data_IF_911451658529
#
_entry.id   IF_911451658529
#
_cell.length_a   1.000
_cell.length_b   1.000
_cell.length_c   1.000
_cell.angle_alpha   90.00
_cell.angle_beta   90.00
_cell.angle_gamma   90.00
#
_symmetry.space_group_name_H-M   'P 1'
#
loop_
_entity.id
_entity.type
_entity.pdbx_description
1 polymer ?
#
# COMPACT_ATOMS: atom_id res chain seq x y z
N UNK A 1 29.39 -16.59 23.03
CA UNK A 1 29.53 -15.34 21.80
C UNK A 1 28.30 -14.67 22.16
N UNK A 2 28.44 -13.35 22.64
CA UNK A 2 27.30 -12.90 23.11
C UNK A 2 27.02 -11.92 21.95
N UNK A 3 25.62 -11.79 21.15
CA UNK A 3 25.27 -11.28 19.84
C UNK A 3 24.71 -10.08 20.65
N UNK A 4 25.62 -9.00 20.68
CA UNK A 4 25.40 -7.65 21.31
C UNK A 4 24.91 -6.93 20.10
N UNK A 5 23.49 -6.90 20.04
CA UNK A 5 22.96 -5.60 18.84
C UNK A 5 22.93 -4.50 19.21
N UNK A 6 23.84 -3.50 18.67
CA UNK A 6 23.59 -2.43 18.76
C UNK A 6 22.20 -1.22 18.51
N UNK A 7 21.57 -1.19 19.99
CA UNK A 7 20.22 -0.74 19.81
C UNK A 7 19.74 0.53 18.98
N UNK A 8 21.12 1.21 19.13
CA UNK A 8 21.00 2.96 18.18
C UNK A 8 20.90 2.58 16.88
N UNK A 9 21.77 1.52 15.98
CA UNK A 9 21.36 0.94 14.57
C UNK A 9 20.34 0.73 14.76
N UNK A 10 19.84 -0.33 15.13
CA UNK A 10 18.22 -0.44 15.27
C UNK A 10 17.14 0.26 15.15
N UNK A 11 17.16 1.75 16.25
CA UNK A 11 16.29 2.44 16.29
C UNK A 11 16.56 3.58 14.77
N UNK A 12 17.99 3.40 14.28
CA UNK A 12 18.15 4.44 13.47
C UNK A 12 17.47 3.54 11.49
N UNK A 13 17.77 2.20 12.30
CA UNK A 13 16.78 1.56 11.09
C UNK A 13 15.63 1.35 10.45
N UNK A 14 14.55 1.38 11.77
CA UNK A 14 13.37 1.56 12.09
C UNK A 14 12.83 3.32 11.81
N UNK A 15 13.81 3.71 12.49
CA UNK A 15 13.15 5.11 11.81
C UNK A 15 13.31 5.72 10.46
N UNK A 16 13.94 5.24 9.83
CA UNK A 16 14.31 5.10 8.44
C UNK A 16 13.01 4.79 7.98
N UNK A 17 12.95 3.10 7.92
CA UNK A 17 11.96 2.45 7.24
C UNK A 17 10.43 2.94 7.46
N UNK A 18 10.08 3.34 8.46
CA UNK A 18 8.57 4.50 9.20
C UNK A 18 8.83 5.30 8.27
N UNK A 19 10.12 6.39 7.92
CA UNK A 19 9.81 7.15 7.26
C UNK A 19 9.27 6.98 5.58
N UNK A 20 10.10 5.90 5.37
CA UNK A 20 10.05 5.12 3.90
C UNK A 20 8.13 5.03 3.48
N UNK A 21 7.55 4.46 4.75
CA UNK A 21 6.61 3.73 4.46
C UNK A 21 5.35 4.86 4.57
N UNK A 22 5.63 6.06 5.31
CA UNK A 22 5.15 7.32 5.21
C UNK A 22 5.21 8.08 4.04
N UNK A 23 6.34 7.92 3.34
CA UNK A 23 6.68 8.20 1.89
C UNK A 23 5.70 7.68 0.99
N UNK A 24 5.64 6.25 0.97
CA UNK A 24 5.13 5.23 0.22
C UNK A 24 3.69 5.48 0.34
N UNK A 25 3.09 5.56 1.32
CA UNK A 25 1.63 5.67 1.55
C UNK A 25 1.28 7.26 0.90
N UNK A 26 2.05 8.33 1.51
CA UNK A 26 1.57 9.68 0.91
C UNK A 26 1.58 9.61 -0.98
N UNK A 27 3.24 8.67 -1.40
CA UNK A 27 2.55 8.76 -2.43
C UNK A 27 1.38 8.09 -3.33
N UNK A 28 1.10 6.98 -2.60
CA UNK A 28 -0.31 6.17 -2.87
C UNK A 28 -1.53 7.06 -2.93
N UNK A 29 -1.24 8.13 -2.15
CA UNK A 29 -2.58 9.13 -1.69
C UNK A 29 -2.81 10.21 -2.44
N UNK A 30 -1.31 10.94 -2.77
CA UNK A 30 -1.06 12.22 -3.22
C UNK A 30 -0.54 12.68 -4.31
N UNK A 31 0.10 11.55 -5.01
CA UNK A 31 1.08 10.80 -6.12
C UNK A 31 0.24 10.31 -7.14
N UNK A 32 -1.39 10.10 -7.04
CA UNK A 32 -2.17 9.71 -8.07
C UNK A 32 -2.78 10.69 -8.70
N UNK A 33 -2.61 11.16 -10.17
CA UNK A 33 -3.60 12.34 -10.72
C UNK A 33 -4.98 11.19 -10.36
N UNK A 34 -5.89 12.84 -11.23
CA UNK A 34 -7.46 11.99 -10.73
C UNK A 34 -7.55 11.04 -12.24
N UNK A 35 -6.92 11.57 -13.01
CA UNK A 35 -7.26 10.58 -13.89
C UNK A 35 -6.45 8.74 -13.87
N UNK A 36 -5.38 8.78 -12.93
CA UNK A 36 -5.12 7.41 -12.82
C UNK A 36 -6.33 6.97 -11.48
N UNK A 37 -6.84 7.69 -10.95
CA UNK A 37 -7.58 7.38 -9.82
C UNK A 37 -8.93 6.61 -10.01
N UNK A 38 -9.53 7.40 -11.35
CA UNK A 38 -10.88 7.21 -12.07
C UNK A 38 -10.60 6.13 -13.04
N UNK A 39 -9.22 5.23 -14.14
CA UNK A 39 -8.95 4.37 -14.33
C UNK A 39 -9.18 2.86 -13.27
N UNK A 40 -8.37 3.30 -12.63
CA UNK A 40 -8.51 2.48 -10.86
C UNK A 40 -9.46 2.29 -10.72
N UNK A 41 -10.78 2.76 -10.34
CA UNK A 41 -12.16 2.90 -10.12
C UNK A 41 -12.80 2.07 -10.93
N UNK A 42 -12.81 2.27 -12.16
CA UNK A 42 -13.27 2.16 -13.53
C UNK A 42 -12.63 0.35 -13.56
N UNK A 43 -11.21 -0.04 -13.46
CA UNK A 43 -11.04 -1.27 -13.14
C UNK A 43 -11.93 -1.79 -12.20
N UNK A 44 -11.49 -1.54 -10.86
CA UNK A 44 -12.77 -2.08 -9.99
C UNK A 44 -14.26 -2.00 -10.23
N UNK A 45 -14.69 -1.29 -10.64
CA UNK A 45 -16.25 -1.40 -10.86
C UNK A 45 -16.28 -2.44 -12.03
N UNK A 46 -15.83 -2.66 -12.90
CA UNK A 46 -15.45 -4.01 -13.90
C UNK A 46 -15.67 -5.23 -13.01
N UNK A 47 -14.31 -5.02 -12.55
CA UNK A 47 -14.02 -6.17 -11.70
C UNK A 47 -15.02 -6.53 -10.65
N UNK A 48 -15.82 -5.90 -9.56
CA UNK A 48 -16.53 -6.01 -9.30
C UNK A 48 -18.32 -6.82 -9.78
N UNK A 49 -18.52 -5.77 -10.86
CA UNK A 49 -19.48 -6.28 -11.44
C UNK A 49 -19.40 -7.56 -12.61
N UNK A 50 -18.01 -8.28 -13.08
CA UNK A 50 -17.63 -9.18 -13.32
C UNK A 50 -17.74 -10.35 -12.01
N UNK A 51 -17.65 -10.21 -10.43
CA UNK A 51 -17.74 -10.85 -9.45
C UNK A 51 -19.02 -11.25 -9.23
N UNK A 52 -19.93 -9.75 -9.26
CA UNK A 52 -21.22 -10.08 -9.25
C UNK A 52 -22.10 -11.09 -10.21
N UNK A 53 -21.57 -10.91 -11.37
CA UNK A 53 -22.16 -11.75 -12.79
C UNK A 53 -21.84 -12.70 -12.32
N UNK A 54 -20.61 -13.47 -11.72
CA UNK A 54 -20.48 -14.64 -11.15
C UNK A 54 -20.93 -14.95 -10.11
N UNK A 55 -21.50 -14.21 -9.00
CA UNK A 55 -22.35 -14.87 -7.47
C UNK A 55 -23.62 -15.25 -8.62
N UNK A 56 -23.49 -16.65 -8.23
CA UNK A 56 -25.04 -17.73 -8.24
C UNK A 56 -25.44 -17.34 -6.92
N UNK A 57 -26.53 -16.75 -6.79
CA UNK A 57 -27.51 -15.76 -5.48
C UNK A 57 -27.66 -17.93 -4.86
N UNK A 58 -27.13 -17.91 -4.10
CA UNK A 58 -27.78 -19.55 -3.32
C UNK A 58 -28.18 -18.95 -2.02
#
# INVERSE_FOLDING_TARGET
MSNVTNLGRFRKAKARDEKRRAGDANAAKFGRTKAEKRRDESAREKAERGLDGHKREE
#
